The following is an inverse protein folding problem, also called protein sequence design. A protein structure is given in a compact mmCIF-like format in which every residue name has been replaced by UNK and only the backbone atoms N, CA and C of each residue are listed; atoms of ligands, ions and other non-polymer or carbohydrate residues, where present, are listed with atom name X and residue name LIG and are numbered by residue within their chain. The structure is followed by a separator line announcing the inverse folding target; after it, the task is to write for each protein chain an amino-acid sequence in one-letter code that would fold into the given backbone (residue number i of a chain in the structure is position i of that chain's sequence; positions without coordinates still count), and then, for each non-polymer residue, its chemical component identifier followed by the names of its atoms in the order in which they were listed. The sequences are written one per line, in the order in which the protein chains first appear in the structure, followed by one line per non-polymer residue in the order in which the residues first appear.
data_IF_401657316042
#
_entry.id   IF_401657316042
#
_cell.length_a   1.000
_cell.length_b   1.000
_cell.length_c   1.000
_cell.angle_alpha   90.00
_cell.angle_beta   90.00
_cell.angle_gamma   90.00
#
_symmetry.space_group_name_H-M   'P 1'
#
loop_
_entity.id
_entity.type
_entity.pdbx_description
1 polymer ?
#
# COMPACT_ATOMS: atom_id res chain seq x y z
N UNK A 1 5.89 21.70 -0.80
CA UNK A 1 4.35 21.16 -1.12
C UNK A 1 3.51 22.03 -2.29
N UNK A 2 3.34 21.66 -3.32
CA UNK A 2 2.72 22.63 -3.94
C UNK A 2 1.18 22.67 -3.31
N UNK A 3 0.81 21.36 -3.32
CA UNK A 3 -0.73 21.28 -2.15
C UNK A 3 -1.09 19.78 -1.87
N UNK A 4 -1.59 19.89 -0.73
CA UNK A 4 -1.22 18.70 0.48
C UNK A 4 -3.22 18.81 0.49
N UNK A 5 -3.76 18.07 -0.02
CA UNK A 5 -5.54 18.12 -0.08
C UNK A 5 -6.12 17.95 1.53
N UNK A 6 -5.32 16.67 1.77
CA UNK A 6 -5.74 16.22 3.21
C UNK A 6 -5.76 17.24 4.61
N UNK A 7 -4.66 18.39 3.65
CA UNK A 7 -3.89 18.85 5.28
C UNK A 7 -4.18 20.80 5.00
N UNK A 8 -4.86 20.59 3.50
CA UNK A 8 -5.38 21.76 3.12
C UNK A 8 -4.33 22.99 2.76
N UNK A 9 -3.12 22.44 2.53
CA UNK A 9 -1.73 23.11 2.59
C UNK A 9 -1.52 23.51 1.02
N UNK A 10 -0.99 24.90 0.82
CA UNK A 10 -0.87 24.97 -0.59
C UNK A 10 0.43 25.61 -0.35
N UNK A 11 1.22 26.02 -1.35
CA UNK A 11 3.01 26.32 -1.51
C UNK A 11 3.64 26.85 -0.09
N UNK A 12 3.38 25.45 0.59
CA UNK A 12 4.12 25.37 1.73
C UNK A 12 5.77 24.94 1.61
N UNK A 13 6.42 25.18 2.12
CA UNK A 13 7.83 24.89 2.36
C UNK A 13 7.92 23.65 3.84
N UNK A 14 7.40 22.73 3.90
CA UNK A 14 7.39 22.26 5.79
C UNK A 14 8.90 21.70 5.89
N UNK A 15 9.77 21.75 5.25
CA UNK A 15 11.05 21.83 5.48
C UNK A 15 11.48 23.34 5.93
N UNK A 16 11.65 24.40 5.86
CA UNK A 16 11.59 25.62 6.35
C UNK A 16 10.95 25.82 7.24
N UNK A 17 9.66 25.65 7.31
CA UNK A 17 9.03 26.12 8.63
C UNK A 17 9.14 25.11 9.52
N UNK A 18 9.07 23.99 9.77
CA UNK A 18 9.92 22.74 10.12
C UNK A 18 11.43 23.11 11.53
N UNK A 19 12.14 23.80 10.38
CA UNK A 19 13.62 24.33 10.34
C UNK A 19 13.69 25.85 11.43
N UNK A 20 12.27 26.41 11.56
CA UNK A 20 12.73 27.77 11.67
C UNK A 20 11.72 27.44 13.27
N UNK A 21 10.53 26.45 13.37
CA UNK A 21 10.34 25.89 14.69
C UNK A 21 11.47 25.21 15.24
N UNK A 22 12.26 24.45 15.15
CA UNK A 22 12.88 23.58 15.55
C UNK A 22 14.44 24.25 15.80
N UNK A 23 14.58 25.54 16.21
CA UNK A 23 15.60 26.60 16.52
C UNK A 23 16.78 26.41 15.06
N UNK A 24 16.39 25.85 14.05
CA UNK A 24 17.59 26.13 12.87
C UNK A 24 17.67 24.70 12.75
N UNK A 25 17.75 23.29 13.38
CA UNK A 25 17.70 22.11 13.44
C UNK A 25 17.41 21.57 11.68
N UNK A 26 18.08 21.05 10.85
CA UNK A 26 17.79 20.68 9.12
C UNK A 26 17.00 19.72 9.60
N UNK A 27 15.73 19.95 8.71
CA UNK A 27 14.55 19.12 8.55
C UNK A 27 14.37 18.98 6.73
N UNK A 28 14.03 17.41 6.56
CA UNK A 28 14.18 16.85 5.08
C UNK A 28 12.90 16.23 4.98
N UNK A 29 11.87 16.88 4.19
CA UNK A 29 10.45 16.22 3.58
C UNK A 29 10.67 15.12 3.03
N UNK A 30 10.10 14.26 2.84
CA UNK A 30 9.82 13.18 1.31
C UNK A 30 8.51 12.48 1.34
N UNK A 31 7.90 11.93 0.62
CA UNK A 31 6.86 10.45 0.09
C UNK A 31 7.23 9.89 1.76
N UNK A 32 6.14 9.70 2.08
CA UNK A 32 5.73 8.94 3.46
C UNK A 32 6.33 7.41 3.38
N UNK A 33 5.65 6.74 2.04
CA UNK A 33 6.18 5.41 1.85
C UNK A 33 7.92 5.53 1.25
N UNK A 34 8.33 6.19 1.25
CA UNK A 34 9.41 6.33 0.98
C UNK A 34 10.73 6.77 1.67
N UNK A 35 10.19 7.73 2.90
CA UNK A 35 10.49 7.55 3.90
C UNK A 35 10.65 6.48 5.06
N UNK A 36 9.51 5.78 4.44
CA UNK A 36 9.33 4.46 5.32
C UNK A 36 10.32 3.56 4.84
N UNK A 37 10.70 3.11 3.48
CA UNK A 37 11.41 2.42 2.75
C UNK A 37 12.79 2.86 3.60
N UNK A 38 13.74 4.12 3.56
CA UNK A 38 14.64 4.29 4.00
C UNK A 38 14.75 3.70 5.90
N UNK A 39 13.70 4.10 6.36
CA UNK A 39 13.72 3.83 7.35
C UNK A 39 13.97 2.23 8.03
N UNK A 40 13.45 1.26 7.14
CA UNK A 40 13.70 0.04 7.10
C UNK A 40 14.73 -0.70 6.69
N UNK A 41 14.95 -0.11 5.58
CA UNK A 41 16.89 0.13 5.17
C UNK A 41 17.73 0.00 6.64
N UNK A 42 17.56 1.41 7.12
CA UNK A 42 18.13 1.73 8.32
C UNK A 42 18.28 0.77 9.55
N UNK A 43 17.16 0.42 9.89
CA UNK A 43 16.82 -0.19 10.97
C UNK A 43 15.56 -1.12 11.69
N UNK A 44 14.98 -1.56 9.87
CA UNK A 44 14.31 -2.66 10.12
C UNK A 44 14.43 -4.03 9.27
N UNK A 45 13.15 -4.26 8.63
CA UNK A 45 13.48 -5.38 7.63
C UNK A 45 14.54 -5.49 6.84
N UNK A 46 15.10 -4.33 6.13
CA UNK A 46 15.58 -3.90 4.89
C UNK A 46 17.29 -3.85 5.46
N UNK A 47 17.62 -3.99 6.79
CA UNK A 47 18.72 -3.57 7.59
C UNK A 47 20.07 -4.46 6.33
N UNK A 48 21.15 -4.20 6.56
CA UNK A 48 21.94 -4.50 5.44
C UNK A 48 21.82 -5.05 4.23
N UNK A 49 20.75 -4.94 3.58
CA UNK A 49 20.60 -4.85 1.92
C UNK A 49 20.74 -3.41 1.47
N UNK A 50 21.12 -3.88 0.33
CA UNK A 50 21.30 -2.06 -0.65
C UNK A 50 20.00 -1.94 -1.93
N UNK A 51 19.70 -2.86 -2.34
CA UNK A 51 18.59 -2.87 -3.28
C UNK A 51 16.98 -3.87 -2.71
N UNK A 52 16.56 -2.45 -2.33
CA UNK A 52 15.28 -3.09 -1.36
C UNK A 52 13.55 -2.40 -2.04
N UNK A 53 12.29 -2.52 -2.06
CA UNK A 53 11.79 -2.82 -2.06
C UNK A 53 10.59 -2.37 -1.13
N UNK A 54 10.07 -1.40 -0.64
CA UNK A 54 9.14 -1.56 0.40
C UNK A 54 7.72 -1.37 -0.06
N UNK A 55 7.01 -2.23 -0.02
CA UNK A 55 5.16 -2.39 -0.27
C UNK A 55 5.16 -2.01 1.10
N UNK A 56 3.70 -1.01 1.50
CA UNK A 56 2.91 -0.57 2.80
C UNK A 56 1.79 -1.01 2.64
N UNK A 57 1.21 -2.01 2.66
CA UNK A 57 -0.35 -2.17 2.80
C UNK A 57 -1.28 -1.53 4.11
N UNK A 58 -1.81 -0.25 3.64
CA UNK A 58 -2.76 0.41 4.56
C UNK A 58 -4.01 0.51 4.47
N UNK A 59 -4.75 1.35 4.53
CA UNK A 59 -5.68 2.42 3.67
C UNK A 59 -5.57 2.51 2.31
N UNK A 60 -4.72 2.70 1.99
CA UNK A 60 -3.71 2.59 0.48
C UNK A 60 -2.79 1.59 0.46
N UNK A 61 -2.07 1.81 -0.97
CA UNK A 61 -0.58 0.73 -1.53
C UNK A 61 0.38 1.89 -1.73
N UNK A 62 1.51 2.34 -1.20
CA UNK A 62 2.20 2.89 -0.99
C UNK A 62 3.39 1.80 -1.45
N UNK A 63 4.68 2.69 -2.02
CA UNK A 63 6.02 1.43 -2.75
C UNK A 63 6.88 2.49 -2.17
N UNK A 64 8.13 2.09 -1.81
CA UNK A 64 9.08 2.99 -1.73
C UNK A 64 10.37 1.87 -2.70
N UNK A 65 10.93 2.56 -3.37
CA UNK A 65 12.60 1.81 -4.06
C UNK A 65 13.40 2.12 -3.64
N UNK A 66 14.66 1.59 -3.82
CA UNK A 66 16.12 1.62 -3.10
C UNK A 66 16.65 0.98 -4.20
N UNK A 67 17.65 1.25 -4.56
CA UNK A 67 18.73 0.27 -5.45
C UNK A 67 19.98 1.48 -4.69
N UNK A 68 20.74 0.79 -5.42
CA UNK A 68 22.20 0.96 -4.30
C UNK A 68 22.29 1.93 -3.13
N UNK A 69 21.73 1.86 -2.62
CA UNK A 69 21.19 2.85 -0.87
C UNK A 69 20.37 3.92 -1.33
N UNK A 70 20.33 4.29 -2.57
CA UNK A 70 19.24 5.32 -2.84
C UNK A 70 17.69 5.09 -2.88
N UNK A 71 17.41 6.41 -2.48
CA UNK A 71 15.93 6.36 -3.25
C UNK A 71 15.42 6.70 -4.41
N UNK A 72 14.98 5.85 -5.10
CA UNK A 72 13.91 5.71 -6.46
C UNK A 72 12.99 6.92 -6.50
N UNK A 73 13.10 8.54 -6.45
CA UNK A 73 11.89 9.18 -6.29
C UNK A 73 11.27 9.10 -7.69
N UNK A 74 12.00 9.19 -8.67
CA UNK A 74 11.99 9.73 -10.46
C UNK A 74 12.18 11.12 -10.47
N UNK A 75 11.96 11.83 -11.58
CA UNK A 75 12.06 13.32 -11.61
C UNK A 75 10.66 13.67 -11.37
N UNK A 76 10.04 13.42 -11.11
CA UNK A 76 8.64 13.69 -11.05
C UNK A 76 7.35 13.55 -9.37
N UNK A 77 8.12 12.82 -9.41
CA UNK A 77 8.33 12.18 -7.55
C UNK A 77 7.29 11.04 -7.91
N UNK A 78 6.99 10.49 -8.85
CA UNK A 78 6.08 8.82 -8.95
C UNK A 78 6.70 7.83 -8.76
N UNK A 79 8.42 7.77 -8.94
CA UNK A 79 9.11 6.64 -8.17
C UNK A 79 8.45 5.90 -6.69
N UNK A 80 8.24 4.31 -7.34
CA UNK A 80 8.09 3.57 -6.54
C UNK A 80 6.08 3.95 -6.01
N UNK A 81 5.60 4.52 -7.19
CA UNK A 81 4.20 4.40 -6.71
C UNK A 81 3.27 3.12 -7.30
N UNK A 82 3.47 1.79 -6.86
CA UNK A 82 3.54 0.85 -7.12
C UNK A 82 1.55 0.38 -6.71
N UNK A 83 1.21 0.87 -5.99
CA UNK A 83 -0.52 1.00 -5.53
C UNK A 83 -1.17 1.22 -6.91
N UNK A 84 -0.44 2.21 -7.72
CA UNK A 84 -1.29 2.52 -9.34
C UNK A 84 -0.66 1.75 -10.58
N UNK A 85 -0.23 1.03 -10.04
CA UNK A 85 0.32 -0.64 -11.05
C UNK A 85 -0.89 -0.91 -11.75
N UNK A 86 -1.54 -1.38 -12.83
CA UNK A 86 -2.89 -1.42 -13.02
C UNK A 86 -2.71 -3.31 -13.39
N UNK A 87 -3.29 -4.04 -12.79
CA UNK A 87 -3.83 -5.34 -12.58
C UNK A 87 -5.07 -5.84 -12.38
N UNK A 88 -5.98 -5.28 -12.93
CA UNK A 88 -7.13 -5.75 -13.16
C UNK A 88 -7.91 -5.10 -14.17
N UNK A 89 -8.29 -5.93 -15.38
CA UNK A 89 -9.00 -5.01 -16.66
C UNK A 89 -10.59 -4.79 -16.14
N UNK A 90 -10.89 -5.42 -15.32
CA UNK A 90 -12.46 -5.45 -15.61
C UNK A 90 -13.02 -4.42 -14.43
N UNK A 91 -12.09 -3.79 -13.44
CA UNK A 91 -12.34 -2.82 -13.13
C UNK A 91 -12.90 -1.43 -13.46
N UNK A 92 -14.25 -0.73 -13.32
CA UNK A 92 -15.12 -0.11 -13.63
C UNK A 92 -14.77 1.46 -13.02
N UNK A 93 -14.42 1.10 -11.99
CA UNK A 93 -14.03 2.42 -10.75
C UNK A 93 -13.41 2.91 -10.72
N UNK A 94 -13.02 4.82 -10.61
CA UNK A 94 -11.61 5.17 -10.84
C UNK A 94 -11.11 4.91 -9.37
N UNK A 95 -9.92 4.95 -9.65
CA UNK A 95 -9.05 4.66 -8.50
C UNK A 95 -8.28 6.60 -8.04
N UNK A 96 -8.65 6.95 -6.93
CA UNK A 96 -8.04 8.12 -6.66
C UNK A 96 -7.03 9.13 -7.42
N UNK A 97 -6.01 8.26 -8.18
CA UNK A 97 -5.24 8.74 -9.01
C UNK A 97 -5.64 8.78 -10.79
N UNK A 98 -6.60 8.89 -10.99
CA UNK A 98 -7.90 8.90 -11.74
C UNK A 98 -7.85 7.63 -12.54
N UNK A 99 -6.71 6.64 -12.43
CA UNK A 99 -6.72 5.49 -13.54
C UNK A 99 -7.45 4.74 -12.79
N UNK A 100 -8.26 3.46 -13.69
CA UNK A 100 -8.45 1.77 -13.01
C UNK A 100 -8.12 0.49 -13.32
N UNK A 101 -8.45 0.21 -12.05
CA UNK A 101 -7.67 -1.63 -11.75
C UNK A 101 -6.45 -1.35 -11.99
N UNK A 102 -6.48 -0.11 -10.59
CA UNK A 102 -5.06 0.04 -9.62
C UNK A 102 -4.71 -1.52 -8.64
N UNK A 103 -3.35 -1.56 -8.02
CA UNK A 103 -3.85 -2.65 -7.04
C UNK A 103 -4.06 -2.08 -5.75
N UNK A 104 -4.29 -0.84 -5.57
CA UNK A 104 -4.41 -0.21 -4.32
C UNK A 104 -6.12 -0.92 -4.04
N UNK A 105 -6.82 -0.69 -5.20
CA UNK A 105 -8.37 -1.32 -5.32
C UNK A 105 -8.53 -2.47 -4.92
N UNK A 106 -7.29 -3.37 -4.95
CA UNK A 106 -7.81 -4.46 -4.53
C UNK A 106 -7.31 -5.20 -3.21
N UNK A 107 -5.78 -4.91 -3.15
CA UNK A 107 -4.74 -5.31 -2.00
C UNK A 107 -4.71 -4.22 -0.98
N UNK A 108 -5.08 -3.27 -0.96
CA UNK A 108 -5.43 -2.02 0.33
C UNK A 108 -6.46 -2.05 1.62
N UNK A 109 -6.66 -1.67 2.55
CA UNK A 109 -7.40 -2.09 3.16
C UNK A 109 -8.78 -2.05 2.87
N UNK A 110 -8.60 -0.68 2.43
CA UNK A 110 -10.20 -0.31 1.72
C UNK A 110 -10.27 -1.44 0.57
N UNK A 111 -9.39 -1.89 -0.18
CA UNK A 111 -9.71 -2.43 -1.16
C UNK A 111 -9.87 -3.97 -1.32
N UNK A 112 -10.04 -4.45 0.12
CA UNK A 112 -9.89 -5.92 0.53
C UNK A 112 -11.86 -6.00 1.08
N UNK A 113 -11.76 -4.69 1.95
CA UNK A 113 -13.67 -4.81 2.36
C UNK A 113 -14.24 -4.34 1.18
N UNK A 114 -13.93 -3.71 0.03
CA UNK A 114 -14.69 -3.52 -1.17
C UNK A 114 -14.57 -5.45 -1.82
N UNK A 115 -13.65 -6.17 -2.13
CA UNK A 115 -13.79 -6.80 -2.57
C UNK A 115 -14.97 -8.14 -1.47
N UNK A 116 -14.50 -7.87 -0.38
CA UNK A 116 -15.45 -8.80 0.32
C UNK A 116 -16.69 -8.47 0.56
N UNK A 117 -17.00 -7.16 0.17
CA UNK A 117 -18.57 -6.49 -0.46
C UNK A 117 -18.75 -7.46 -1.62
N UNK A 118 -18.41 -7.11 -2.68
CA UNK A 118 -18.57 -7.73 -3.89
C UNK A 118 -18.61 -9.43 -4.36
N UNK A 119 -18.22 -10.05 -2.80
CA UNK A 119 -18.16 -11.43 -2.44
C UNK A 119 -19.23 -11.50 -2.42
N UNK A 120 -19.59 -11.03 -0.87
CA UNK A 120 -20.92 -11.47 -0.59
C UNK A 120 -22.20 -11.15 -1.29
N UNK A 121 -22.03 -10.04 -2.29
CA UNK A 121 -23.20 -9.69 -3.03
C UNK A 121 -23.46 -11.02 -4.54
N UNK A 122 -21.74 -11.11 -4.55
CA UNK A 122 -22.32 -12.35 -5.71
C UNK A 122 -22.43 -13.97 -5.11
N UNK A 123 -22.92 -14.34 -3.95
CA UNK A 123 -23.15 -15.52 -3.40
C UNK A 123 -24.07 -15.29 -2.26
N UNK A 124 -25.06 -16.55 -1.75
CA UNK A 124 -25.56 -16.37 -0.95
C UNK A 124 -25.14 -17.74 0.06
N UNK A 125 -23.51 -18.01 -0.40
CA UNK A 125 -22.96 -19.17 0.60
C UNK A 125 -22.88 -18.36 2.12
N UNK A 126 -23.05 -19.43 3.14
CA UNK A 126 -22.82 -18.71 4.72
C UNK A 126 -21.48 -18.33 4.69
N UNK A 127 -21.41 -16.93 5.68
CA UNK A 127 -20.00 -16.69 5.99
C UNK A 127 -19.82 -16.00 7.14
N UNK A 128 -19.02 -15.61 7.94
CA UNK A 128 -18.56 -14.90 9.26
C UNK A 128 -18.82 -13.52 8.87
N UNK A 129 -18.27 -13.28 7.40
CA UNK A 129 -18.31 -11.66 6.75
C UNK A 129 -20.13 -10.84 6.80
N UNK A 130 -21.13 -12.04 7.03
CA UNK A 130 -22.52 -11.51 6.34
C UNK A 130 -23.07 -10.50 7.92
N UNK A 131 -22.35 -10.96 9.11
CA UNK A 131 -22.57 -10.49 10.46
C UNK A 131 -22.51 -8.38 9.90
N UNK A 132 -21.27 -8.60 9.12
CA UNK A 132 -20.75 -6.89 8.97
C UNK A 132 -21.85 -5.95 8.30
N UNK A 133 -22.07 -7.00 7.24
CA UNK A 133 -22.72 -6.00 6.24
C UNK A 133 -21.61 -5.24 5.17
N UNK A 134 -22.51 -3.99 5.24
CA UNK A 134 -21.49 -2.88 4.28
C UNK A 134 -20.33 -2.14 5.63
N UNK A 135 -20.10 -2.63 6.49
CA UNK A 135 -19.30 -1.98 7.02
C UNK A 135 -18.41 -3.20 7.30
N UNK A 136 -18.44 -4.02 6.69
CA UNK A 136 -17.30 -5.03 6.79
C UNK A 136 -15.60 -4.52 6.32
N UNK A 137 -14.84 -4.54 7.42
CA UNK A 137 -13.79 -4.05 7.04
C UNK A 137 -12.64 -4.91 6.93
N UNK A 138 -11.02 -5.24 6.18
CA UNK A 138 -9.95 -5.75 6.05
C UNK A 138 -9.44 -6.54 7.12
N UNK A 139 -9.70 -5.93 8.41
CA UNK A 139 -9.57 -6.85 9.68
C UNK A 139 -10.70 -8.12 9.73
N UNK A 140 -11.74 -7.57 9.92
CA UNK A 140 -12.99 -8.43 9.86
C UNK A 140 -12.49 -9.80 8.38
N UNK A 141 -12.14 -9.63 7.55
CA UNK A 141 -11.67 -10.67 6.34
C UNK A 141 -11.00 -11.37 6.67
N UNK A 142 -9.40 -10.62 7.47
CA UNK A 142 -8.39 -11.30 7.59
C UNK A 142 -8.64 -12.18 9.22
N UNK A 143 -9.24 -12.21 10.19
CA UNK A 143 -9.70 -12.60 11.01
C UNK A 143 -10.61 -13.85 10.70
N UNK A 144 -11.83 -13.49 9.46
CA UNK A 144 -12.41 -14.83 9.05
C UNK A 144 -11.87 -15.54 8.02
N UNK A 145 -10.72 -15.19 7.99
CA UNK A 145 -9.76 -16.13 6.71
C UNK A 145 -9.15 -17.32 7.63
N UNK A 146 -8.26 -16.54 8.86
CA UNK A 146 -7.69 -17.16 9.63
C UNK A 146 -8.94 -18.24 10.44
N UNK A 147 -10.02 -17.76 10.53
CA UNK A 147 -10.86 -18.55 11.25
C UNK A 147 -11.63 -19.90 10.13
N UNK A 148 -11.00 -19.72 8.89
CA UNK A 148 -11.22 -20.73 7.97
C UNK A 148 -12.73 -20.71 7.08
N UNK A 149 -12.99 -19.45 7.20
CA UNK A 149 -14.37 -18.83 6.35
C UNK A 149 -14.09 -18.92 5.04
N UNK A 150 -14.91 -19.71 4.42
CA UNK A 150 -14.58 -19.91 2.67
C UNK A 150 -14.70 -18.89 2.14
N UNK A 151 -15.43 -17.88 2.25
CA UNK A 151 -15.74 -16.58 1.76
C UNK A 151 -14.35 -15.46 1.65
N UNK A 152 -13.87 -15.83 2.80
CA UNK A 152 -13.07 -14.84 3.34
C UNK A 152 -11.43 -15.03 2.88
N UNK A 153 -11.21 -16.36 2.63
CA UNK A 153 -10.35 -17.33 1.95
C UNK A 153 -10.40 -16.64 0.30
N UNK A 154 -11.33 -17.14 0.41
CA UNK A 154 -11.52 -16.44 -1.35
C UNK A 154 -11.51 -15.24 -1.65
N UNK A 155 -11.84 -14.13 -1.23
CA UNK A 155 -11.43 -12.49 -1.17
C UNK A 155 -10.10 -12.66 -1.17
N UNK A 156 -9.20 -13.48 0.30
CA UNK A 156 -7.83 -13.34 0.28
C UNK A 156 -7.20 -14.15 -0.99
N UNK A 157 -7.60 -15.10 -1.54
CA UNK A 157 -6.87 -15.80 -2.74
C UNK A 157 -6.96 -14.64 -3.52
N UNK A 158 -7.70 -13.82 -4.12
CA UNK A 158 -8.19 -12.71 -4.97
C UNK A 158 -6.59 -11.68 -4.51
N UNK A 159 -6.89 -10.85 -3.14
CA UNK A 159 -6.20 -10.16 -3.17
C UNK A 159 -4.51 -10.34 -3.26
N UNK A 160 -4.07 -11.54 -2.49
CA UNK A 160 -3.06 -12.40 -3.11
C UNK A 160 -2.54 -12.49 -4.20
N UNK A 161 -3.27 -12.79 -5.24
CA UNK A 161 -3.04 -13.17 -6.24
C UNK A 161 -2.50 -11.54 -7.00
N UNK A 162 -3.20 -10.09 -7.32
CA UNK A 162 -2.71 -9.16 -7.47
C UNK A 162 -1.58 -8.61 -7.38
N UNK A 163 -1.40 -8.79 -5.23
CA UNK A 163 -0.51 -8.35 -4.83
C UNK A 163 1.10 -8.99 -6.03
N UNK A 164 0.69 -10.13 -5.72
CA UNK A 164 2.17 -11.27 -6.13
C UNK A 164 2.44 -10.91 -7.91
N UNK A 165 1.10 -10.49 -8.51
CA UNK A 165 1.46 -10.04 -9.91
C UNK A 165 2.14 -8.73 -10.11
N UNK A 166 1.69 -7.52 -9.38
CA UNK A 166 2.17 -6.12 -9.24
C UNK A 166 3.84 -6.94 -8.48
N UNK A 167 3.96 -7.49 -7.28
CA UNK A 167 5.31 -7.85 -7.06
C UNK A 167 6.06 -8.33 -7.92
N UNK A 168 5.90 -9.23 -8.94
CA UNK A 168 6.61 -10.02 -9.45
C UNK A 168 7.05 -8.63 -11.02
N UNK A 169 5.80 -8.37 -11.36
CA UNK A 169 6.15 -6.99 -12.36
C UNK A 169 7.59 -6.20 -11.93
N UNK A 170 7.43 -5.97 -10.22
CA UNK A 170 8.85 -4.93 -9.75
C UNK A 170 9.72 -6.08 -9.73
N UNK A 171 10.01 -7.32 -9.50
CA UNK A 171 10.69 -8.07 -9.74
C UNK A 171 11.31 -7.77 -10.60
N UNK A 172 11.09 -8.09 -11.82
CA UNK A 172 11.42 -8.41 -13.04
C UNK A 172 12.20 -6.65 -13.64
N UNK A 173 11.56 -5.63 -12.89
CA UNK A 173 12.21 -4.36 -13.67
C UNK A 173 13.19 -4.08 -12.82
N UNK A 174 13.34 -4.11 -11.40
CA UNK A 174 14.63 -3.83 -10.76
C UNK A 174 15.53 -4.71 -10.02
N UNK A 175 14.84 -5.98 -9.78
CA UNK A 175 15.82 -6.86 -9.43
C UNK A 175 16.24 -6.83 -8.21
N UNK A 176 15.28 -6.59 -7.38
CA UNK A 176 15.60 -6.17 -5.53
C UNK A 176 16.14 -7.85 -4.96
N UNK A 177 17.05 -7.05 -4.03
CA UNK A 177 17.58 -8.50 -3.04
C UNK A 177 16.82 -8.51 -1.89
N UNK A 178 15.70 -7.70 -1.76
CA UNK A 178 14.26 -7.90 -0.76
C UNK A 178 13.33 -7.02 -1.11
N UNK A 179 12.47 -7.87 -0.92
CA UNK A 179 10.85 -6.91 -0.56
C UNK A 179 10.60 -6.99 0.73
N UNK A 180 10.61 -5.92 1.57
CA UNK A 180 9.85 -5.84 2.78
C UNK A 180 8.03 -5.08 2.62
N UNK A 181 7.75 -5.67 3.23
CA UNK A 181 6.24 -5.41 3.80
C UNK A 181 5.68 -4.94 4.89
N UNK A 182 5.06 -3.69 4.80
CA UNK A 182 5.07 -3.24 6.05
C UNK A 182 2.99 -2.36 6.19
N UNK A 183 2.61 -1.78 6.95
CA UNK A 183 0.97 -1.63 7.17
C UNK A 183 0.70 -2.38 7.86
N UNK A 184 -0.99 -1.76 8.14
CA UNK A 184 -1.61 -2.31 9.21
C UNK A 184 -2.53 -3.67 8.55
N UNK A 185 -2.32 -3.42 7.21
CA UNK A 185 -2.87 -5.02 6.86
C UNK A 185 -1.50 -6.64 6.72
N UNK A 186 -0.33 -6.24 6.73
CA UNK A 186 0.38 -6.74 6.78
C UNK A 186 1.17 -7.41 7.83
N UNK A 187 -0.02 -6.60 9.41
CA UNK A 187 0.62 -7.19 10.39
C UNK A 187 -0.71 -8.32 10.68
N UNK A 188 -1.66 -8.16 9.81
CA UNK A 188 -2.63 -9.15 10.06
C UNK A 188 -1.82 -10.66 10.13
N UNK A 189 -0.79 -10.78 9.87
CA UNK A 189 0.39 -12.05 10.73
C UNK A 189 -0.23 -13.53 10.39
N UNK A 190 0.61 -14.01 10.86
CA UNK A 190 0.59 -15.63 10.22
C UNK A 190 -0.12 -16.35 10.96
#
# INVERSE_FOLDING_TARGET
VEVCVNLGWRDLNPQEELSRLLDGIPVKSGNDANVAALGEMWQGGGKGYSDLVMVTLGTGVGGGVILDQKIIAGKHGLGGEIGHFHVRDEEKEHCNCGGVGCLEQVSSATGIAREARRTMAKSDKQSMLRQFGDNVSAKNVLDAAKAGDEMALEVMKTVSHYLGLALAQVALTVDPEIFVSGGGVSKAGQ
#
